data_IF_010031841181
#
_entry.id   IF_010031841181
#
_cell.length_a   1.000
_cell.length_b   1.000
_cell.length_c   1.000
_cell.angle_alpha   90.00
_cell.angle_beta   90.00
_cell.angle_gamma   90.00
#
_symmetry.space_group_name_H-M   'P 1'
#
loop_
_entity.id
_entity.type
_entity.pdbx_description
1 polymer ?
#
# COMPACT_ATOMS: atom_id res chain seq x y z
N UNK A 1 -2.88 -14.57 30.65
CA UNK A 1 -3.21 -14.03 30.63
C UNK A 1 -3.59 -14.05 30.51
N UNK A 2 -3.69 -13.76 29.76
CA UNK A 2 -3.89 -13.42 29.71
C UNK A 2 -3.87 -12.50 28.91
N UNK A 3 -3.83 -12.78 29.29
CA UNK A 3 -3.74 -12.10 28.56
C UNK A 3 -4.23 -11.76 28.31
N UNK A 4 -4.07 -11.66 27.80
CA UNK A 4 -4.07 -11.57 27.70
C UNK A 4 -4.38 -11.50 26.58
N UNK A 5 -4.51 -12.23 26.34
CA UNK A 5 -4.88 -11.77 25.49
C UNK A 5 -5.88 -11.80 25.45
N UNK A 6 -5.66 -11.86 25.51
CA UNK A 6 -6.43 -11.94 24.77
C UNK A 6 -6.86 -11.49 24.00
N UNK A 7 -7.28 -11.59 24.00
CA UNK A 7 -7.65 -11.78 23.04
C UNK A 7 -7.96 -11.33 22.82
N UNK A 8 -7.73 -11.08 22.27
CA UNK A 8 -7.94 -11.80 21.69
C UNK A 8 -7.99 -12.11 20.77
N UNK A 9 -8.58 -12.05 20.84
CA UNK A 9 -8.66 -12.04 19.35
C UNK A 9 -9.40 -11.73 18.45
N UNK A 10 -10.72 -11.36 18.60
CA UNK A 10 -11.25 -10.92 17.47
C UNK A 10 -10.29 -9.79 18.05
N UNK A 11 -10.13 -8.97 16.87
CA UNK A 11 -9.33 -7.89 17.24
C UNK A 11 -7.97 -7.90 16.71
N UNK A 12 -7.42 -8.98 16.55
CA UNK A 12 -6.12 -9.64 16.74
C UNK A 12 -6.13 -8.99 15.27
N UNK A 13 -4.57 -7.97 15.43
CA UNK A 13 -4.54 -7.73 13.52
C UNK A 13 -3.64 -9.35 12.54
N UNK A 14 -3.76 -9.47 11.60
CA UNK A 14 -3.55 -10.53 10.95
C UNK A 14 -2.65 -9.96 9.83
N UNK A 15 -1.63 -10.52 9.08
CA UNK A 15 -1.43 -10.33 7.62
C UNK A 15 -2.47 -10.75 6.54
N UNK A 16 -2.91 -9.71 6.18
CA UNK A 16 -4.02 -9.71 5.05
C UNK A 16 -2.84 -9.84 3.47
N UNK A 17 -1.80 -9.31 3.27
CA UNK A 17 -1.31 -9.35 2.09
C UNK A 17 -0.44 -9.01 1.88
N UNK A 18 0.98 -9.58 1.00
CA UNK A 18 2.03 -9.30 0.95
C UNK A 18 2.44 -8.88 -0.60
N UNK A 19 2.90 -8.01 -1.14
CA UNK A 19 2.55 -7.63 -2.55
C UNK A 19 3.88 -6.57 -2.92
N UNK A 20 4.13 -6.99 -4.20
CA UNK A 20 5.45 -6.33 -4.32
C UNK A 20 4.96 -5.68 -5.92
N UNK A 21 5.99 -4.57 -6.47
CA UNK A 21 5.58 -3.88 -7.41
C UNK A 21 6.63 -3.01 -7.98
N UNK A 22 6.53 -2.84 -9.43
CA UNK A 22 7.57 -2.07 -10.43
C UNK A 22 7.20 -1.07 -10.44
N UNK A 23 7.85 -0.03 -10.46
CA UNK A 23 7.41 1.55 -11.59
C UNK A 23 7.09 0.88 -13.30
N UNK A 24 6.18 1.68 -13.56
CA UNK A 24 6.03 1.55 -15.33
C UNK A 24 6.66 2.68 -15.77
N UNK A 25 6.03 3.70 -15.22
CA UNK A 25 6.60 5.08 -15.42
C UNK A 25 6.51 5.96 -14.32
N UNK A 26 7.13 6.96 -14.63
CA UNK A 26 7.36 8.39 -13.69
C UNK A 26 7.60 9.70 -14.48
N UNK A 27 6.59 10.86 -13.13
CA UNK A 27 6.56 12.10 -14.07
C UNK A 27 6.57 12.88 -12.71
N UNK A 28 7.29 13.99 -13.16
CA UNK A 28 7.30 15.33 -12.01
C UNK A 28 6.52 15.67 -12.62
N UNK A 29 5.53 16.71 -11.74
CA UNK A 29 4.46 17.26 -12.00
C UNK A 29 4.26 18.62 -11.72
N UNK A 30 5.33 19.24 -10.70
CA UNK A 30 5.39 20.56 -10.41
C UNK A 30 6.76 20.61 -9.18
N UNK A 31 7.21 21.53 -9.27
CA UNK A 31 8.37 22.09 -8.25
C UNK A 31 7.75 23.42 -7.91
N UNK A 32 7.77 23.17 -6.42
CA UNK A 32 7.34 24.60 -5.44
C UNK A 32 8.11 24.53 -3.90
N UNK A 33 7.78 25.30 -3.54
CA UNK A 33 8.81 25.67 -2.01
C UNK A 33 8.26 24.52 -0.95
N UNK A 34 7.26 23.80 -1.25
CA UNK A 34 6.67 22.61 -0.60
C UNK A 34 7.40 21.66 -1.08
N UNK A 35 8.26 21.66 -2.25
CA UNK A 35 8.61 20.36 -2.54
C UNK A 35 8.66 20.17 -3.90
N UNK A 36 8.81 18.75 -4.21
CA UNK A 36 8.53 18.11 -5.82
C UNK A 36 7.51 17.16 -5.82
N UNK A 37 6.52 17.28 -6.82
CA UNK A 37 5.08 16.70 -6.46
C UNK A 37 5.36 15.64 -7.85
N UNK A 38 5.38 14.29 -7.69
CA UNK A 38 5.71 13.21 -8.61
C UNK A 38 4.45 12.16 -8.65
N UNK A 39 4.48 11.61 -9.63
CA UNK A 39 3.06 10.76 -9.89
C UNK A 39 3.75 9.40 -10.52
N UNK A 40 4.00 8.38 -10.30
CA UNK A 40 4.15 7.08 -11.05
C UNK A 40 2.90 6.26 -11.03
N UNK A 41 3.19 5.26 -12.23
CA UNK A 41 2.22 3.95 -12.46
C UNK A 41 3.66 2.97 -12.18
N UNK A 42 2.62 1.90 -11.65
CA UNK A 42 2.89 0.72 -10.78
C UNK A 42 2.11 -0.99 -11.47
N UNK A 43 3.13 -1.89 -11.50
CA UNK A 43 2.20 -3.37 -11.83
C UNK A 43 3.21 -3.88 -10.83
N UNK A 44 2.46 -4.91 -10.34
CA UNK A 44 2.36 -6.18 -9.15
C UNK A 44 1.87 -7.13 -9.20
N UNK A 45 1.90 -8.02 -8.14
CA UNK A 45 1.57 -9.42 -7.55
C UNK A 45 0.94 -9.20 -6.16
N UNK A 46 -0.25 -9.61 -5.66
CA UNK A 46 -0.47 -9.81 -4.23
C UNK A 46 -0.70 -11.29 -3.81
N UNK A 47 -0.01 -11.32 -2.98
CA UNK A 47 -0.23 -12.77 -2.25
C UNK A 47 -1.05 -12.66 -0.99
N UNK A 48 -1.72 -13.40 -0.38
CA UNK A 48 -2.55 -13.77 1.10
C UNK A 48 -3.95 -14.22 1.02
N UNK A 49 -4.88 -13.37 1.38
CA UNK A 49 -6.55 -13.61 1.77
C UNK A 49 -6.34 -13.59 0.23
N UNK A 50 -5.91 -12.99 -0.46
CA UNK A 50 -6.35 -13.95 -1.92
C UNK A 50 -5.14 -13.43 -3.02
N UNK A 51 -4.78 -14.05 -4.26
CA UNK A 51 -3.86 -13.84 -5.00
C UNK A 51 -4.23 -13.11 -5.94
N UNK A 52 -3.41 -12.14 -6.93
CA UNK A 52 -3.61 -11.03 -7.43
C UNK A 52 -2.72 -10.59 -8.58
N UNK A 53 -3.20 -10.16 -9.58
CA UNK A 53 -2.33 -8.94 -10.20
C UNK A 53 -2.83 -7.40 -9.92
N UNK A 54 -1.88 -6.63 -10.08
CA UNK A 54 -2.59 -4.96 -9.74
C UNK A 54 -1.61 -4.50 -10.94
N UNK A 55 -2.20 -3.05 -10.76
CA UNK A 55 -1.69 -1.99 -11.47
C UNK A 55 -2.17 -0.73 -10.88
N UNK A 56 -1.42 0.32 -10.32
CA UNK A 56 -1.74 1.44 -9.60
C UNK A 56 -1.57 2.90 -10.19
N UNK A 57 -1.94 3.91 -9.75
CA UNK A 57 -1.13 5.23 -9.76
C UNK A 57 -0.64 6.00 -8.30
N UNK A 58 0.16 6.10 -8.03
CA UNK A 58 1.12 6.55 -6.56
C UNK A 58 0.54 8.52 -7.41
N UNK A 59 0.36 9.63 -6.20
CA UNK A 59 1.13 9.99 -6.29
C UNK A 59 1.44 11.04 -5.08
N UNK A 60 2.39 11.61 -5.11
CA UNK A 60 3.43 12.11 -3.76
C UNK A 60 3.79 13.35 -3.77
N UNK A 61 4.26 14.16 -2.66
CA UNK A 61 5.01 15.39 -2.24
C UNK A 61 6.18 14.82 -1.74
N UNK A 62 7.23 15.14 -2.47
CA UNK A 62 8.51 14.80 -1.88
C UNK A 62 8.92 16.20 -1.14
N UNK A 63 9.14 16.03 0.33
CA UNK A 63 9.30 17.43 0.91
C UNK A 63 10.62 18.05 1.23
N UNK A 64 11.06 18.89 1.47
CA UNK A 64 12.33 19.60 1.74
C UNK A 64 13.14 18.75 2.95
N UNK A 65 12.29 18.45 3.77
CA UNK A 65 12.66 17.78 5.18
C UNK A 65 12.67 16.19 4.98
N UNK A 66 13.15 15.62 3.83
CA UNK A 66 13.42 14.05 3.32
C UNK A 66 11.74 13.08 3.72
N UNK A 67 10.90 13.90 3.82
CA UNK A 67 9.71 12.90 4.32
C UNK A 67 8.90 13.29 2.81
N UNK A 68 7.74 11.72 2.52
CA UNK A 68 6.47 12.14 1.36
C UNK A 68 5.69 12.10 2.27
N UNK A 69 4.64 12.51 1.12
CA UNK A 69 3.27 12.25 1.58
C UNK A 69 2.77 11.91 0.27
N UNK A 70 2.22 10.41 0.72
CA UNK A 70 1.64 9.51 -0.73
C UNK A 70 0.06 9.48 -1.06
N UNK A 71 -0.56 9.02 -1.66
CA UNK A 71 -1.69 7.98 -1.69
C UNK A 71 -1.66 7.63 -3.05
N UNK A 72 -2.41 6.21 -2.99
CA UNK A 72 -1.76 5.27 -3.77
C UNK A 72 -3.49 4.77 -4.24
N UNK A 73 -3.62 4.35 -4.96
CA UNK A 73 -4.99 3.61 -5.76
C UNK A 73 -4.59 2.55 -6.73
N UNK A 74 -5.00 1.56 -6.37
CA UNK A 74 -4.72 0.20 -7.25
C UNK A 74 -6.40 -0.54 -7.50
N UNK A 75 -5.94 -1.02 -8.53
CA UNK A 75 -6.82 -2.09 -8.90
C UNK A 75 -6.35 -3.70 -9.24
N UNK A 76 -7.00 -4.26 -8.56
CA UNK A 76 -6.49 -6.14 -7.98
C UNK A 76 -7.24 -6.67 -8.70
N UNK A 77 -7.09 -7.87 -9.76
CA UNK A 77 -7.50 -8.80 -9.99
C UNK A 77 -7.24 -9.49 -9.95
N UNK A 78 -8.39 -10.35 -9.32
CA UNK A 78 -7.63 -11.58 -8.44
C UNK A 78 -7.56 -12.92 -9.01
N UNK A 79 -6.90 -14.02 -8.80
CA UNK A 79 -6.98 -15.24 -9.54
C UNK A 79 -8.31 -15.67 -9.63
N UNK A 80 -9.12 -15.71 -8.87
CA UNK A 80 -10.64 -15.81 -9.49
C UNK A 80 -11.48 -14.93 -10.16
N UNK A 81 -10.99 -13.53 -10.63
CA UNK A 81 -11.80 -12.98 -11.34
C UNK A 81 -12.28 -11.96 -11.01
N UNK A 82 -12.29 -12.09 -9.57
CA UNK A 82 -12.78 -10.58 -8.91
C UNK A 82 -11.82 -9.22 -8.88
N UNK A 83 -12.77 -8.26 -8.81
CA UNK A 83 -11.92 -7.27 -9.00
C UNK A 83 -12.23 -6.68 -7.08
N UNK A 84 -10.53 -5.72 -7.35
CA UNK A 84 -10.90 -5.03 -5.45
C UNK A 84 -9.89 -3.91 -5.50
N UNK A 85 -10.72 -2.73 -5.29
CA UNK A 85 -10.23 -1.59 -5.40
C UNK A 85 -9.30 -1.09 -3.97
N UNK A 86 -8.13 -0.96 -4.23
CA UNK A 86 -7.53 -0.50 -2.76
C UNK A 86 -6.89 0.85 -2.74
N UNK A 87 -6.93 1.38 -1.97
CA UNK A 87 -6.83 3.44 -1.75
C UNK A 87 -5.56 2.89 -0.26
N UNK A 88 -4.05 3.53 -0.60
CA UNK A 88 -3.36 3.85 0.69
C UNK A 88 -3.59 5.23 0.66
N UNK A 89 -2.81 5.48 1.91
CA UNK A 89 -2.37 6.96 2.37
C UNK A 89 -1.22 7.06 3.23
N UNK A 90 -0.27 8.13 3.40
CA UNK A 90 0.95 7.75 4.64
C UNK A 90 2.04 8.29 3.71
N UNK A 91 2.81 7.90 4.82
CA UNK A 91 4.18 8.51 4.98
C UNK A 91 5.43 8.16 4.55
N UNK A 92 6.47 8.34 3.31
CA UNK A 92 7.94 7.71 3.58
C UNK A 92 8.69 8.55 4.40
N UNK A 93 9.85 8.19 4.56
CA UNK A 93 10.99 8.37 5.30
C UNK A 93 11.90 8.42 4.32
N UNK A 94 12.71 9.14 3.39
CA UNK A 94 14.20 8.55 2.54
C UNK A 94 15.04 8.59 3.45
N UNK A 95 16.13 7.06 3.40
CA UNK A 95 16.69 6.78 4.48
C UNK A 95 18.11 6.51 3.84
N UNK A 96 17.92 6.51 3.08
CA UNK A 96 19.46 6.42 1.50
C UNK A 96 18.81 6.68 0.12
N UNK A 97 19.83 6.67 -0.39
CA UNK A 97 19.55 7.16 -1.86
C UNK A 97 18.34 5.76 -3.01
N UNK A 98 18.78 4.31 -1.99
CA UNK A 98 18.37 3.14 -2.56
C UNK A 98 16.70 2.35 -1.01
N UNK A 99 16.87 3.48 -0.67
CA UNK A 99 15.52 3.28 0.76
C UNK A 99 15.02 3.87 0.91
N UNK A 100 13.34 4.03 0.68
CA UNK A 100 12.45 4.58 1.45
C UNK A 100 11.67 3.76 2.39
N UNK A 101 11.60 4.09 3.24
CA UNK A 101 10.64 3.67 4.13
C UNK A 101 9.20 4.36 4.36
N UNK A 102 8.36 3.45 4.29
CA UNK A 102 6.71 4.03 4.58
C UNK A 102 6.09 3.16 5.27
N UNK A 103 4.64 3.88 5.92
CA UNK A 103 3.53 3.75 7.08
C UNK A 103 2.80 4.34 6.49
N UNK A 104 1.36 3.71 6.35
CA UNK A 104 0.23 4.37 6.02
C UNK A 104 -0.96 3.34 6.70
N UNK A 105 -2.39 4.07 6.34
CA UNK A 105 -3.57 3.44 6.35
C UNK A 105 -4.01 3.17 5.08
N UNK A 106 -4.63 1.85 4.87
CA UNK A 106 -5.77 1.33 3.93
C UNK A 106 -6.55 0.65 3.80
N UNK A 107 -7.75 1.00 2.70
CA UNK A 107 -8.92 1.11 2.43
C UNK A 107 -9.31 0.10 1.33
N UNK A 108 -10.22 -1.04 1.56
CA UNK A 108 -10.85 -2.00 0.59
C UNK A 108 -11.74 -1.48 0.13
N UNK A 109 -12.32 -1.57 -0.96
CA UNK A 109 -13.62 -1.63 -1.35
C UNK A 109 -14.10 -3.05 -2.65
N UNK A 110 -14.83 -3.16 -2.50
CA UNK A 110 -14.59 -4.71 -3.45
C UNK A 110 -16.19 -4.98 -3.94
N UNK A 111 -17.26 -5.58 -4.52
CA UNK A 111 -18.40 -6.09 -5.14
C UNK A 111 -18.21 -7.75 -4.94
N UNK A 112 -17.54 -8.30 -4.60
CA UNK A 112 -17.05 -9.90 -4.48
C UNK A 112 -17.62 -9.78 -3.43
N UNK A 113 -18.56 -11.25 -3.56
CA UNK A 113 -19.49 -11.55 -2.05
C UNK A 113 -18.19 -12.37 -1.13
N UNK A 114 -17.59 -13.17 -1.98
CA UNK A 114 -16.32 -13.57 -1.08
C UNK A 114 -15.40 -13.02 -0.27
N UNK A 115 -15.12 -11.50 -0.66
CA UNK A 115 -14.28 -10.62 -0.65
C UNK A 115 -15.07 -9.51 0.69
N UNK A 116 -16.14 -9.55 0.79
CA UNK A 116 -17.18 -8.92 1.34
C UNK A 116 -16.82 -7.91 2.38
N UNK A 117 -16.03 -8.83 3.40
CA UNK A 117 -15.60 -8.77 4.63
C UNK A 117 -14.25 -7.48 4.43
N UNK A 118 -13.64 -7.35 3.28
CA UNK A 118 -12.94 -6.62 3.27
C UNK A 118 -13.22 -5.02 3.19
N UNK A 119 -14.26 -4.53 2.97
CA UNK A 119 -15.52 -3.29 2.64
C UNK A 119 -15.08 -2.78 4.11
N UNK A 120 -14.93 -3.04 5.63
CA UNK A 120 -15.19 -2.47 6.49
C UNK A 120 -14.12 -2.49 7.53
N UNK A 121 -12.98 -2.96 6.83
CA UNK A 121 -11.96 -3.29 8.01
C UNK A 121 -11.48 -2.21 8.64
N UNK A 122 -10.41 -2.22 9.49
CA UNK A 122 -9.66 -1.29 9.98
C UNK A 122 -8.48 -2.26 8.78
N UNK A 123 -6.96 -1.32 7.88
CA UNK A 123 -5.98 -1.91 7.90
C UNK A 123 -5.11 -0.79 7.58
N UNK A 124 -3.46 -1.38 7.81
CA UNK A 124 -2.40 -0.39 7.59
C UNK A 124 -1.77 -0.88 6.34
N UNK A 125 -0.79 -0.51 6.14
CA UNK A 125 0.52 -1.18 5.28
C UNK A 125 1.92 -0.53 6.08
N UNK A 126 2.80 -0.67 5.13
CA UNK A 126 4.50 -1.03 5.51
C UNK A 126 5.01 -1.11 4.53
N UNK A 127 6.18 -0.58 4.39
CA UNK A 127 7.12 -1.59 3.54
C UNK A 127 8.34 -0.19 2.96
N UNK A 128 8.72 -1.08 1.99
CA UNK A 128 10.19 -0.11 1.64
C UNK A 128 9.77 0.35 0.10
N UNK A 129 11.01 1.18 -0.44
CA UNK A 129 10.60 1.47 -1.78
C UNK A 129 12.36 1.53 -2.07
N UNK A 130 12.43 1.33 -3.23
CA UNK A 130 13.77 1.13 -3.74
C UNK A 130 13.56 2.06 -4.81
N UNK A 131 13.91 3.83 -4.61
CA UNK A 131 13.75 4.63 -5.80
C UNK A 131 14.50 4.38 -7.09
N UNK A 132 16.21 3.57 -6.87
CA UNK A 132 16.63 3.37 -8.20
C UNK A 132 16.08 2.74 -9.02
N UNK A 133 16.16 1.39 -8.62
CA UNK A 133 15.42 -0.15 -8.80
C UNK A 133 13.80 0.26 -9.42
N UNK A 134 13.42 1.20 -8.98
CA UNK A 134 11.63 1.42 -8.77
C UNK A 134 10.79 0.53 -8.22
N UNK A 135 10.97 -0.50 -7.30
CA UNK A 135 10.54 -1.75 -6.90
C UNK A 135 10.31 -1.21 -5.87
N UNK A 136 9.27 -1.69 -5.16
CA UNK A 136 8.23 -1.85 -4.17
C UNK A 136 7.87 -3.42 -3.37
N UNK A 137 8.29 -3.12 -2.28
CA UNK A 137 7.87 -4.67 -1.07
C UNK A 137 6.99 -4.02 0.21
N UNK A 138 5.79 -4.31 0.10
CA UNK A 138 4.97 -4.23 1.41
C UNK A 138 3.95 -4.95 1.88
N UNK A 139 3.26 -5.03 3.12
CA UNK A 139 2.39 -5.70 3.63
C UNK A 139 1.55 -5.06 4.02
N UNK A 140 -0.03 -5.86 3.88
CA UNK A 140 -0.66 -4.78 4.05
C UNK A 140 -1.55 -5.90 5.65
N UNK A 141 -2.08 -5.64 6.82
CA UNK A 141 -2.43 -6.09 8.23
C UNK A 141 -3.64 -5.52 8.34
N UNK A 142 -4.44 -6.37 8.92
CA UNK A 142 -5.76 -5.95 9.06
C UNK A 142 -6.40 -6.44 9.97
N UNK A 143 -7.73 -6.16 11.13
CA UNK A 143 -8.27 -6.83 11.73
C UNK A 143 -10.06 -7.07 11.35
N UNK A 144 -9.90 -8.16 11.54
CA UNK A 144 -11.81 -8.37 10.69
C UNK A 144 -12.56 -8.17 11.94
#
# INVERSE_FOLDING_TARGET
MEPGTQSHDAGAEELLLDLTSKNTTRSIKDFSPEGIRLESNLEGTATGVYDATFYATITMLVKPDRTIDYEVRQIHTTSGGDSVLVYYEGTSIIQSPTRNKFVGETTFQTGSKNLAWLNGIKARHEGEYDPVAGENHFQVFGTR
#
